data_IF_814130709938
#
_entry.id   IF_814130709938
#
_cell.length_a   1.000
_cell.length_b   1.000
_cell.length_c   1.000
_cell.angle_alpha   90.00
_cell.angle_beta   90.00
_cell.angle_gamma   90.00
#
_symmetry.space_group_name_H-M   'P 1'
#
loop_
_entity.id
_entity.type
_entity.pdbx_description
1 polymer ?
#
# COMPACT_ATOMS: atom_id res chain seq x y z
N UNK A 1 -2.82 -28.16 -5.08
CA UNK A 1 -2.95 -27.65 -6.47
C UNK A 1 -4.24 -27.50 -6.68
N UNK A 2 -5.42 -28.26 -6.96
CA UNK A 2 -6.62 -27.60 -7.13
C UNK A 2 -7.07 -26.76 -6.18
N UNK A 3 -6.96 -27.05 -4.66
CA UNK A 3 -6.84 -26.75 -3.49
C UNK A 3 -7.03 -25.07 -3.11
N UNK A 4 -5.22 -25.05 -3.62
CA UNK A 4 -4.86 -23.69 -3.29
C UNK A 4 -5.46 -23.04 -4.71
N UNK A 5 -5.54 -23.04 -6.10
CA UNK A 5 -5.94 -22.28 -6.69
C UNK A 5 -7.45 -22.15 -6.57
N UNK A 6 -8.07 -23.02 -5.83
CA UNK A 6 -9.93 -22.38 -5.72
C UNK A 6 -9.94 -21.66 -4.07
N UNK A 7 -8.65 -21.21 -3.59
CA UNK A 7 -8.72 -20.87 -2.03
C UNK A 7 -8.33 -19.05 -2.83
N UNK A 8 -7.34 -19.15 -3.98
CA UNK A 8 -6.86 -17.89 -4.21
C UNK A 8 -8.01 -17.38 -5.53
N UNK A 9 -9.06 -18.11 -5.73
CA UNK A 9 -9.99 -17.85 -6.88
C UNK A 9 -10.81 -17.04 -6.07
N UNK A 10 -11.43 -17.96 -4.53
CA UNK A 10 -11.97 -16.99 -3.68
C UNK A 10 -12.19 -15.48 -3.28
N UNK A 11 -10.21 -15.21 -2.58
CA UNK A 11 -10.18 -14.76 -2.10
C UNK A 11 -9.89 -13.26 -3.22
N UNK A 12 -9.69 -13.72 -4.59
CA UNK A 12 -9.49 -12.55 -5.38
C UNK A 12 -11.48 -12.08 -5.62
N UNK A 13 -12.08 -13.22 -5.37
CA UNK A 13 -13.50 -12.78 -6.01
C UNK A 13 -14.42 -11.96 -4.68
N UNK A 14 -13.36 -12.21 -3.45
CA UNK A 14 -14.20 -11.66 -2.14
C UNK A 14 -13.49 -9.90 -2.63
N UNK A 15 -12.29 -9.83 -2.98
CA UNK A 15 -11.70 -8.33 -2.81
C UNK A 15 -12.12 -7.64 -4.14
N UNK A 16 -13.03 -8.17 -5.10
CA UNK A 16 -13.22 -7.99 -6.88
C UNK A 16 -14.96 -7.35 -6.13
N UNK A 17 -15.88 -7.88 -5.38
CA UNK A 17 -16.73 -7.68 -4.29
C UNK A 17 -16.88 -6.27 -3.79
N UNK A 18 -15.30 -6.58 -2.84
CA UNK A 18 -15.18 -5.17 -1.59
C UNK A 18 -14.54 -4.07 -2.29
N UNK A 19 -14.19 -3.84 -3.29
CA UNK A 19 -13.71 -2.50 -4.37
C UNK A 19 -14.19 -1.49 -3.94
N UNK A 20 -15.89 -1.17 -4.39
CA UNK A 20 -16.57 -0.63 -4.56
C UNK A 20 -16.51 0.14 -3.11
N UNK A 21 -17.01 -0.54 -2.13
CA UNK A 21 -17.16 -0.09 -0.44
C UNK A 21 -15.46 0.03 -0.57
N UNK A 22 -14.16 -0.07 -0.88
CA UNK A 22 -13.29 0.48 -0.22
C UNK A 22 -12.83 1.75 -0.63
N UNK A 23 -13.38 2.24 -2.16
CA UNK A 23 -13.18 3.45 -2.68
C UNK A 23 -14.06 4.60 -1.90
N UNK A 24 -14.95 3.86 -1.43
CA UNK A 24 -15.65 4.69 -0.73
C UNK A 24 -15.05 5.55 0.68
N UNK A 25 -13.72 4.87 1.44
CA UNK A 25 -13.28 5.16 2.48
C UNK A 25 -11.96 6.33 2.45
N UNK A 26 -12.52 6.82 3.64
CA UNK A 26 -11.97 8.21 4.14
C UNK A 26 -10.27 7.84 4.42
N UNK A 27 -9.77 8.64 4.22
CA UNK A 27 -8.46 8.78 5.09
C UNK A 27 -7.78 8.29 5.95
N UNK A 28 -8.41 8.74 6.93
CA UNK A 28 -8.96 8.19 8.55
C UNK A 28 -8.71 6.57 8.38
N UNK A 29 -9.54 6.11 8.07
CA UNK A 29 -10.03 4.65 7.49
C UNK A 29 -8.70 4.00 7.30
N UNK A 30 -8.28 4.57 6.07
CA UNK A 30 -6.93 3.84 5.12
C UNK A 30 -5.87 4.00 6.17
N UNK A 31 -5.26 5.21 6.72
CA UNK A 31 -4.70 5.63 7.37
C UNK A 31 -4.52 4.19 8.91
N UNK A 32 -5.37 4.13 9.15
CA UNK A 32 -5.90 3.04 10.62
C UNK A 32 -5.49 1.35 10.10
N UNK A 33 -5.74 1.63 8.58
CA UNK A 33 -5.32 -0.45 8.15
C UNK A 33 -4.01 0.03 7.75
N UNK A 34 -3.20 0.88 7.67
CA UNK A 34 -2.01 0.85 6.85
C UNK A 34 -0.96 0.99 8.11
N UNK A 35 -1.52 1.80 9.41
CA UNK A 35 -0.93 1.36 10.96
C UNK A 35 -0.62 -0.03 11.29
N UNK A 36 -2.22 -0.58 11.06
CA UNK A 36 -2.62 -2.11 11.57
C UNK A 36 -1.77 -3.31 10.71
N UNK A 37 -1.39 -2.54 9.37
CA UNK A 37 -0.09 -3.48 8.47
C UNK A 37 0.69 -2.98 9.22
N UNK A 38 1.44 -2.10 9.27
CA UNK A 38 3.16 -1.51 9.88
C UNK A 38 3.49 -2.87 11.05
N UNK A 39 2.34 -2.19 11.54
CA UNK A 39 2.77 -2.58 13.18
C UNK A 39 2.56 -4.45 13.05
N UNK A 40 1.54 -4.94 12.55
CA UNK A 40 1.74 -6.58 12.12
C UNK A 40 3.14 -6.91 11.71
N UNK A 41 3.52 -6.13 10.55
CA UNK A 41 4.78 -6.34 10.20
C UNK A 41 5.84 -6.65 10.72
N UNK A 42 5.99 -5.18 11.86
CA UNK A 42 7.18 -5.33 12.63
C UNK A 42 6.99 -6.83 13.68
N UNK A 43 5.96 -6.70 14.15
CA UNK A 43 5.98 -7.97 15.15
C UNK A 43 6.48 -9.22 13.89
N UNK A 44 6.39 -9.49 12.97
CA UNK A 44 6.72 -10.55 12.18
C UNK A 44 8.16 -10.23 11.81
N UNK A 45 8.82 -9.70 11.93
CA UNK A 45 10.31 -9.12 11.79
C UNK A 45 10.76 -9.98 11.75
N UNK A 46 10.96 -10.93 12.73
CA UNK A 46 12.15 -12.43 12.98
C UNK A 46 11.55 -13.13 11.53
N UNK A 47 10.32 -13.38 11.53
CA UNK A 47 9.99 -14.55 10.04
C UNK A 47 10.28 -13.93 8.89
N UNK A 48 10.13 -12.92 8.76
CA UNK A 48 10.43 -12.05 7.21
C UNK A 48 12.38 -11.86 7.56
N UNK A 49 12.65 -11.77 8.29
CA UNK A 49 14.14 -12.03 8.40
C UNK A 49 14.39 -13.86 7.93
N UNK A 50 13.74 -14.25 8.73
CA UNK A 50 14.08 -15.97 8.48
C UNK A 50 14.07 -16.45 6.81
N UNK A 51 12.65 -15.76 6.55
CA UNK A 51 12.23 -15.77 4.93
C UNK A 51 13.45 -15.43 4.00
N UNK A 52 13.57 -14.41 4.29
CA UNK A 52 14.71 -13.65 3.22
C UNK A 52 15.93 -14.67 3.31
N UNK A 53 16.67 -15.07 4.50
CA UNK A 53 17.69 -15.91 4.51
C UNK A 53 17.57 -16.97 4.10
N UNK A 54 16.54 -17.95 4.15
CA UNK A 54 16.07 -18.89 3.70
C UNK A 54 16.13 -18.85 1.75
N UNK A 55 15.26 -17.58 1.13
CA UNK A 55 15.31 -17.57 -0.28
C UNK A 55 16.25 -16.99 -0.59
N UNK A 56 17.22 -15.77 -0.36
CA UNK A 56 17.83 -14.86 -0.94
C UNK A 56 19.93 -15.11 -0.23
N UNK A 57 19.66 -16.06 1.17
CA UNK A 57 20.53 -16.12 2.13
C UNK A 57 21.23 -14.91 2.97
N UNK A 58 20.38 -13.65 2.60
CA UNK A 58 20.72 -12.32 3.29
C UNK A 58 20.80 -12.59 4.86
N UNK A 59 21.67 -11.94 5.59
CA UNK A 59 22.29 -11.97 7.04
C UNK A 59 20.75 -11.13 7.63
N UNK A 60 20.83 -11.39 8.67
CA UNK A 60 19.40 -10.27 10.01
C UNK A 60 19.58 -9.01 9.43
N UNK A 61 21.19 -8.44 9.64
CA UNK A 61 21.62 -6.93 9.83
C UNK A 61 21.16 -6.43 7.91
N UNK A 62 21.99 -7.17 6.87
CA UNK A 62 21.87 -7.07 5.93
C UNK A 62 20.25 -7.14 5.17
N UNK A 63 18.78 -7.94 5.80
CA UNK A 63 17.52 -8.08 5.73
C UNK A 63 16.81 -6.87 6.19
N UNK A 64 17.17 -6.41 7.66
CA UNK A 64 16.40 -5.30 8.21
C UNK A 64 16.67 -3.81 7.92
N UNK A 65 17.98 -3.71 7.13
CA UNK A 65 18.62 -2.58 6.60
C UNK A 65 17.99 -2.33 4.74
N UNK A 66 17.94 -3.67 4.11
CA UNK A 66 17.30 -3.17 2.86
C UNK A 66 16.12 -3.85 2.66
N UNK A 67 15.43 -4.99 2.67
CA UNK A 67 13.91 -5.28 2.94
C UNK A 67 13.10 -4.74 3.76
N UNK A 68 13.43 -4.87 5.30
CA UNK A 68 12.49 -4.43 6.75
C UNK A 68 12.41 -2.83 6.41
N UNK A 69 13.48 -2.39 6.83
CA UNK A 69 13.59 -0.92 6.72
C UNK A 69 13.11 0.15 5.59
N UNK A 70 13.06 -0.62 4.50
CA UNK A 70 12.25 -0.19 3.10
C UNK A 70 10.83 0.03 3.57
N UNK A 71 10.19 -1.44 3.82
CA UNK A 71 8.83 -1.80 4.23
C UNK A 71 8.33 -0.49 4.94
N UNK A 72 8.97 -0.35 6.10
CA UNK A 72 8.97 0.14 7.43
C UNK A 72 8.92 2.06 7.06
N UNK A 73 9.83 2.41 6.54
CA UNK A 73 9.60 3.54 5.80
C UNK A 73 8.52 4.10 4.88
N UNK A 74 8.50 3.19 3.92
CA UNK A 74 7.14 3.43 2.96
C UNK A 74 6.02 3.68 3.58
N UNK A 75 5.57 2.31 4.44
CA UNK A 75 4.58 2.61 4.94
C UNK A 75 4.50 3.73 6.16
N UNK A 76 5.22 4.30 6.48
CA UNK A 76 5.04 5.63 7.07
C UNK A 76 4.92 6.79 6.49
N UNK A 77 5.78 6.81 5.41
CA UNK A 77 5.81 7.58 4.46
C UNK A 77 4.09 8.02 3.76
N UNK A 78 4.09 6.69 3.45
CA UNK A 78 2.11 6.68 3.05
C UNK A 78 1.35 7.10 4.25
N UNK A 79 1.52 6.96 5.40
CA UNK A 79 0.15 6.86 6.46
C UNK A 79 0.58 8.66 6.57
N UNK A 80 1.93 9.20 6.77
CA UNK A 80 1.82 10.61 7.00
C UNK A 80 1.19 11.53 5.51
N UNK A 81 1.77 10.90 4.34
CA UNK A 81 0.70 11.35 3.40
C UNK A 81 -0.49 11.34 2.53
N UNK A 82 -0.85 10.29 3.21
CA UNK A 82 -2.19 9.41 2.27
C UNK A 82 -3.07 10.51 2.12
N UNK A 83 -3.72 11.57 3.26
CA UNK A 83 -5.01 12.42 3.04
C UNK A 83 -4.14 13.39 1.93
N UNK A 84 -2.90 13.85 1.66
CA UNK A 84 -2.57 14.96 0.98
C UNK A 84 -2.75 14.23 -0.20
N UNK A 85 -2.42 12.77 -0.25
CA UNK A 85 -2.45 11.94 -1.55
C UNK A 85 -3.68 11.43 -2.24
N UNK A 86 -5.17 11.97 -1.20
CA UNK A 86 -6.48 11.41 -1.51
C UNK A 86 -7.14 12.92 -2.21
N UNK A 87 -6.77 14.27 -2.44
CA UNK A 87 -6.97 15.46 -2.24
C UNK A 87 -7.10 15.16 -3.66
N UNK A 88 -8.29 15.92 -4.47
CA UNK A 88 -8.19 16.43 -5.90
C UNK A 88 -7.13 17.58 -5.72
N UNK A 89 -5.97 17.52 -6.96
CA UNK A 89 -5.41 18.88 -7.21
C UNK A 89 -5.92 19.26 -8.30
N UNK A 90 -5.66 20.64 -8.04
CA UNK A 90 -5.65 21.46 -9.40
C UNK A 90 -4.70 21.61 -10.71
N UNK A 91 -4.94 21.46 -11.88
CA UNK A 91 -3.90 21.63 -12.54
C UNK A 91 -3.91 22.54 -13.48
N UNK A 92 -2.64 23.55 -13.65
CA UNK A 92 -2.60 24.82 -14.27
C UNK A 92 -3.18 24.48 -16.11
N UNK A 93 -3.58 25.62 -16.23
CA UNK A 93 -3.67 25.49 -18.00
C UNK A 93 -2.44 25.77 -18.98
N UNK A 94 -2.43 25.51 -20.07
CA UNK A 94 -1.63 25.99 -20.77
C UNK A 94 -1.86 27.30 -21.70
N UNK A 95 -1.38 28.31 -21.85
CA UNK A 95 -1.88 29.89 -22.64
C UNK A 95 -3.00 29.37 -23.71
N UNK A 96 -2.49 28.48 -24.26
CA UNK A 96 -3.64 28.23 -25.68
C UNK A 96 -5.37 27.68 -25.47
N UNK A 97 -4.97 27.21 -23.99
CA UNK A 97 -6.45 26.81 -23.18
C UNK A 97 -6.80 27.60 -21.93
N UNK A 98 -6.29 28.64 -21.94
CA UNK A 98 -6.29 29.08 -20.13
C UNK A 98 -7.84 29.15 -19.66
N UNK A 99 -8.80 28.77 -20.86
CA UNK A 99 -10.07 29.10 -20.03
C UNK A 99 -10.41 27.91 -19.95
N UNK A 100 -9.64 26.81 -19.64
CA UNK A 100 -10.14 25.61 -19.38
C UNK A 100 -9.67 25.02 -18.36
N UNK A 101 -10.31 24.38 -17.05
CA UNK A 101 -9.77 24.15 -15.61
C UNK A 101 -9.50 21.99 -16.15
N UNK A 102 -8.33 22.19 -15.27
CA UNK A 102 -8.26 20.42 -14.71
C UNK A 102 -7.85 20.47 -13.64
N UNK A 103 -7.99 19.13 -13.40
CA UNK A 103 -7.65 18.18 -12.30
C UNK A 103 -6.88 16.71 -12.10
N UNK A 104 -6.29 16.47 -11.01
CA UNK A 104 -5.94 15.33 -11.20
C UNK A 104 -6.89 14.57 -9.59
N UNK A 105 -7.51 13.86 -10.32
CA UNK A 105 -8.54 13.41 -9.03
C UNK A 105 -8.01 11.93 -8.99
N UNK A 106 -7.56 11.22 -6.94
CA UNK A 106 -7.25 10.18 -7.49
C UNK A 106 -8.32 9.45 -7.51
N UNK A 107 -8.36 7.59 -8.08
CA UNK A 107 -9.25 7.19 -8.06
C UNK A 107 -9.94 6.14 -6.67
#
# INVERSE_FOLDING_TARGET
>A
MHEEKQNLDHIFSAQLDNRVSLAKTGARERKKKLKLLLATFLEMEGEAEAALYSDMKKSATEAGITEIMGVKTEASFAIKNLRKWMKTKRVGSTPAVSFTRGWVRPE
#
